data_IF_833412480130
#
_entry.id   IF_833412480130
#
_cell.length_a   1.000
_cell.length_b   1.000
_cell.length_c   1.000
_cell.angle_alpha   90.00
_cell.angle_beta   90.00
_cell.angle_gamma   90.00
#
_symmetry.space_group_name_H-M   'P 1'
#
loop_
_entity.id
_entity.type
_entity.pdbx_description
1 polymer ?
#
# COMPACT_ATOMS: atom_id res chain seq x y z
N UNK A 1 -11.18 -6.97 -3.19
CA UNK A 1 -12.65 -6.43 -2.29
C UNK A 1 -13.08 -4.76 -2.43
N UNK A 2 -12.16 -4.43 -3.18
CA UNK A 2 -13.36 -2.86 -2.88
C UNK A 2 -14.02 -2.91 -4.57
N UNK A 3 -13.50 -3.49 -5.32
CA UNK A 3 -13.95 -3.80 -6.95
C UNK A 3 -15.29 -4.74 -6.50
N UNK A 4 -15.16 -5.78 -5.89
CA UNK A 4 -16.30 -6.34 -5.82
C UNK A 4 -17.18 -6.01 -4.82
N UNK A 5 -17.13 -4.87 -3.65
CA UNK A 5 -18.05 -3.96 -3.00
C UNK A 5 -18.40 -2.87 -4.23
N UNK A 6 -17.90 -2.58 -4.50
CA UNK A 6 -18.67 -0.78 -5.31
C UNK A 6 -18.62 -0.92 -6.81
N UNK A 7 -18.13 -2.47 -7.95
CA UNK A 7 -17.82 -2.67 -9.05
C UNK A 7 -16.66 -1.52 -9.40
N UNK A 8 -16.19 -2.13 -10.93
CA UNK A 8 -14.88 -1.46 -10.77
C UNK A 8 -14.59 -0.32 -11.55
N UNK A 9 -16.21 0.51 -11.69
CA UNK A 9 -15.84 2.27 -12.13
C UNK A 9 -15.94 2.78 -11.13
N UNK A 10 -16.52 2.48 -9.76
CA UNK A 10 -16.27 2.90 -8.36
C UNK A 10 -15.38 3.05 -7.51
N UNK A 11 -15.03 2.01 -7.96
CA UNK A 11 -13.26 1.35 -7.14
C UNK A 11 -12.48 2.11 -6.55
N UNK A 12 -11.55 2.63 -7.65
CA UNK A 12 -10.95 3.55 -7.89
C UNK A 12 -11.28 4.73 -6.91
N UNK A 13 -12.05 5.09 -6.97
CA UNK A 13 -13.05 6.43 -6.24
C UNK A 13 -13.21 6.48 -4.50
N UNK A 14 -13.82 5.51 -4.35
CA UNK A 14 -13.96 4.79 -3.47
C UNK A 14 -12.58 4.62 -2.60
N UNK A 15 -11.35 3.81 -3.14
CA UNK A 15 -10.22 3.24 -2.61
C UNK A 15 -9.37 4.75 -1.99
N UNK A 16 -9.77 5.73 -3.22
CA UNK A 16 -8.42 7.40 -3.01
C UNK A 16 -9.42 7.51 -2.10
N UNK A 17 -10.45 7.90 -1.48
CA UNK A 17 -11.63 8.23 -0.18
C UNK A 17 -11.05 7.63 0.84
N UNK A 18 -10.90 6.27 0.77
CA UNK A 18 -10.76 5.39 1.92
C UNK A 18 -9.27 5.84 2.08
N UNK A 19 -8.71 5.99 1.53
CA UNK A 19 -6.83 5.98 1.85
C UNK A 19 -6.85 7.59 2.08
N UNK A 20 -7.18 8.64 1.33
CA UNK A 20 -7.14 9.47 2.09
C UNK A 20 -7.84 10.19 3.30
N UNK A 21 -8.91 9.52 3.83
CA UNK A 21 -9.38 9.46 5.09
C UNK A 21 -8.48 8.98 6.49
N UNK A 22 -7.85 7.89 6.08
CA UNK A 22 -7.17 7.32 7.04
C UNK A 22 -5.91 8.25 7.09
N UNK A 23 -5.07 8.47 5.50
CA UNK A 23 -4.27 9.56 5.60
C UNK A 23 -4.32 11.17 6.81
N UNK A 24 -5.67 11.45 6.53
CA UNK A 24 -5.64 12.47 7.46
C UNK A 24 -6.12 12.13 8.92
N UNK A 25 -6.24 10.80 9.04
CA UNK A 25 -6.37 10.53 10.32
C UNK A 25 -4.99 10.84 11.13
N UNK A 26 -4.28 9.77 10.00
CA UNK A 26 -3.10 9.29 10.85
C UNK A 26 -2.17 11.05 10.98
N UNK A 27 -2.39 12.07 9.97
CA UNK A 27 -1.60 13.66 10.38
C UNK A 27 -2.17 13.96 11.56
N UNK A 28 -4.04 14.07 12.21
CA UNK A 28 -4.16 14.16 13.33
C UNK A 28 -3.62 13.96 13.99
N UNK A 29 -3.15 12.30 14.10
CA UNK A 29 -2.43 11.63 15.26
C UNK A 29 -1.24 11.87 15.32
N UNK A 30 -0.05 12.27 14.37
CA UNK A 30 1.03 12.61 14.20
C UNK A 30 1.72 13.83 14.91
N UNK A 31 0.68 14.84 14.48
CA UNK A 31 0.34 16.37 15.04
C UNK A 31 0.17 16.65 16.62
N UNK A 32 -0.70 15.24 16.89
CA UNK A 32 -0.88 15.41 18.91
C UNK A 32 0.00 14.56 19.22
N UNK A 33 1.03 13.89 18.37
CA UNK A 33 1.87 13.23 19.16
C UNK A 33 3.47 14.10 20.15
N UNK A 34 4.02 14.14 20.99
CA UNK A 34 4.76 14.06 21.49
C UNK A 34 6.73 14.61 20.46
N UNK A 35 6.74 16.06 20.15
CA UNK A 35 7.65 16.53 18.99
C UNK A 35 8.49 15.45 19.06
N UNK A 36 9.44 14.84 19.96
CA UNK A 36 10.51 14.16 20.02
C UNK A 36 9.74 12.85 19.43
N UNK A 37 8.90 12.55 19.83
CA UNK A 37 8.43 11.17 19.11
C UNK A 37 7.86 11.19 18.08
N UNK A 38 6.98 12.47 17.22
CA UNK A 38 6.94 12.78 15.76
C UNK A 38 8.03 12.61 15.04
N UNK A 39 9.32 13.28 15.34
CA UNK A 39 10.37 13.45 15.02
C UNK A 39 10.61 12.44 14.45
N UNK A 40 11.17 11.63 15.66
CA UNK A 40 11.68 10.13 15.80
C UNK A 40 10.81 9.07 14.27
N UNK A 41 9.49 8.68 14.76
CA UNK A 41 9.10 8.14 14.23
C UNK A 41 9.04 8.93 12.56
N UNK A 42 9.03 9.84 12.18
CA UNK A 42 9.23 10.34 10.75
C UNK A 42 10.20 10.02 10.15
N UNK A 43 11.69 10.53 11.01
CA UNK A 43 12.82 9.40 10.34
C UNK A 43 13.19 8.12 10.16
N UNK A 44 12.65 7.20 11.09
CA UNK A 44 12.27 5.79 10.76
C UNK A 44 11.53 5.66 9.50
N UNK A 45 10.85 6.48 9.54
CA UNK A 45 9.89 5.94 8.12
C UNK A 45 10.58 6.30 6.81
N UNK A 46 11.40 7.30 6.68
CA UNK A 46 12.80 7.56 5.60
C UNK A 46 13.57 6.12 5.41
N UNK A 47 13.90 6.20 7.05
CA UNK A 47 14.67 4.91 6.65
C UNK A 47 14.28 3.44 6.17
N UNK A 48 13.00 3.47 6.89
CA UNK A 48 12.26 2.22 6.31
C UNK A 48 12.23 2.23 4.75
N UNK A 49 11.95 2.97 4.13
CA UNK A 49 11.82 3.33 2.43
C UNK A 49 13.08 2.92 1.87
N UNK A 50 14.24 3.82 2.27
CA UNK A 50 14.89 3.45 1.62
C UNK A 50 15.61 2.00 1.61
N UNK A 51 15.19 1.63 3.34
CA UNK A 51 15.84 0.19 3.44
C UNK A 51 14.85 -1.10 2.43
N UNK A 52 13.55 -0.73 2.44
CA UNK A 52 12.91 -1.61 1.63
C UNK A 52 12.71 -1.44 0.08
N UNK A 53 13.67 -0.15 -0.67
CA UNK A 53 13.24 0.00 -1.97
C UNK A 53 14.27 -0.34 -2.85
N UNK A 54 15.16 -1.15 -1.93
CA UNK A 54 16.93 -0.94 -2.59
C UNK A 54 17.44 -2.69 -1.53
N UNK A 55 17.46 -2.45 -0.82
CA UNK A 55 18.65 -3.03 0.23
C UNK A 55 17.52 -3.91 1.56
N UNK A 56 16.53 -4.58 0.92
CA UNK A 56 15.84 -5.37 1.90
C UNK A 56 16.79 -7.06 1.92
N UNK A 57 17.80 -6.98 3.22
CA UNK A 57 18.33 -8.29 3.50
C UNK A 57 17.30 -9.08 3.78
N UNK A 58 16.15 -9.49 3.42
CA UNK A 58 14.99 -10.35 3.29
C UNK A 58 15.06 -11.16 2.29
N UNK A 59 15.15 -12.54 2.52
CA UNK A 59 15.64 -13.52 1.87
C UNK A 59 14.54 -13.54 0.32
N UNK A 60 13.29 -12.65 0.55
CA UNK A 60 12.01 -12.53 -0.03
C UNK A 60 12.13 -11.60 -1.38
N UNK A 61 13.34 -10.92 -1.39
CA UNK A 61 14.14 -9.52 -1.95
C UNK A 61 13.31 -8.62 -1.90
N UNK A 62 13.59 -7.14 -2.92
CA UNK A 62 12.68 -6.16 -3.21
C UNK A 62 11.40 -6.23 -3.52
N UNK A 63 10.35 -5.92 -2.45
CA UNK A 63 8.82 -5.37 -3.35
C UNK A 63 8.76 -4.56 -4.64
N UNK A 64 8.80 -5.37 -5.72
CA UNK A 64 8.50 -4.94 -7.04
C UNK A 64 7.04 -4.41 -6.73
N UNK A 65 6.45 -3.15 -7.52
CA UNK A 65 5.42 -2.81 -7.80
C UNK A 65 4.93 -4.12 -9.27
N UNK A 66 3.89 -5.18 -8.66
CA UNK A 66 3.60 -6.02 -9.60
C UNK A 66 2.98 -5.74 -10.92
N UNK A 67 3.03 -5.75 -12.25
CA UNK A 67 2.60 -5.24 -13.46
C UNK A 67 1.37 -5.57 -13.37
N UNK A 68 -0.04 -4.49 -13.94
CA UNK A 68 -1.31 -3.99 -14.23
C UNK A 68 -1.59 -5.43 -14.53
N UNK A 69 -2.88 -6.14 -13.69
CA UNK A 69 -3.53 -7.12 -14.13
C UNK A 69 -4.72 -6.34 -15.55
N UNK A 70 -4.38 -6.45 -16.58
CA UNK A 70 -5.55 -6.39 -17.68
C UNK A 70 -6.98 -6.72 -17.52
N UNK A 71 -6.93 -8.26 -17.46
CA UNK A 71 -8.09 -8.68 -17.14
C UNK A 71 -8.02 -9.78 -16.19
N UNK A 72 -8.68 -9.45 -14.86
CA UNK A 72 -8.55 -10.25 -13.50
C UNK A 72 -9.01 -11.82 -13.33
N UNK A 73 -10.18 -11.63 -14.34
CA UNK A 73 -11.06 -13.50 -14.81
C UNK A 73 -9.68 -14.27 -15.49
N UNK A 74 -8.70 -14.03 -16.92
CA UNK A 74 -8.27 -14.57 -17.57
C UNK A 74 -6.86 -14.51 -16.51
N UNK A 75 -6.49 -13.95 -15.07
CA UNK A 75 -5.42 -13.99 -15.03
C UNK A 75 -5.09 -14.96 -13.71
N UNK A 76 -6.32 -14.83 -12.99
CA UNK A 76 -7.11 -15.75 -12.17
C UNK A 76 -7.56 -17.31 -12.87
N UNK A 77 -7.78 -17.67 -13.86
CA UNK A 77 -8.18 -19.15 -14.37
C UNK A 77 -6.42 -19.47 -14.99
N UNK A 78 -5.97 -18.67 -15.39
CA UNK A 78 -4.47 -19.03 -15.92
C UNK A 78 -3.42 -19.62 -14.26
N UNK A 79 -3.69 -18.79 -12.92
CA UNK A 79 -3.21 -18.66 -11.89
C UNK A 79 -3.56 -20.09 -11.45
N UNK A 80 -5.09 -20.60 -11.44
CA UNK A 80 -5.79 -21.91 -11.14
C UNK A 80 -4.99 -23.02 -12.21
N UNK A 81 -4.56 -22.96 -13.55
CA UNK A 81 -4.45 -24.08 -14.68
C UNK A 81 -2.82 -24.01 -14.53
N UNK A 82 -1.95 -23.40 -13.87
CA UNK A 82 -0.31 -23.03 -13.40
C UNK A 82 0.24 -24.05 -12.54
N UNK A 83 -0.88 -24.80 -12.04
CA UNK A 83 -0.73 -25.78 -10.62
C UNK A 83 -0.56 -27.30 -11.20
#
# INVERSE_FOLDING_TARGET
>A
MFVRIYGPSKAPVMLAKYITEAERKYDGLLKNLDPQLSLNYQKRCEEATKEGGKISGHQLGAWSIPPVIVDEELYRSNLQNSK
#
